data_IF_803494851314
#
_entry.id   IF_803494851314
#
_cell.length_a   1.000
_cell.length_b   1.000
_cell.length_c   1.000
_cell.angle_alpha   90.00
_cell.angle_beta   90.00
_cell.angle_gamma   90.00
#
_symmetry.space_group_name_H-M   'P 1'
#
loop_
_entity.id
_entity.type
_entity.pdbx_description
1 polymer ?
#
# COMPACT_ATOMS: atom_id res chain seq x y z
N UNK A 1 43.51 74.21 -41.75
CA UNK A 1 42.81 72.92 -41.71
C UNK A 1 42.74 72.04 -40.64
N UNK A 2 41.86 71.99 -39.79
CA UNK A 2 41.83 71.22 -38.48
C UNK A 2 41.16 69.95 -39.13
N UNK A 3 42.03 68.92 -38.75
CA UNK A 3 41.45 66.78 -39.12
C UNK A 3 40.48 67.30 -37.65
N UNK A 4 38.73 66.54 -37.90
CA UNK A 4 38.48 66.32 -37.08
C UNK A 4 39.03 64.44 -36.91
N UNK A 5 39.57 63.91 -35.66
CA UNK A 5 39.31 62.90 -35.51
C UNK A 5 38.06 61.88 -34.98
N UNK A 6 37.06 61.20 -35.18
CA UNK A 6 35.95 60.67 -34.99
C UNK A 6 36.08 59.41 -34.14
N UNK A 7 36.30 59.59 -32.76
CA UNK A 7 36.47 58.58 -31.66
C UNK A 7 35.13 57.63 -31.99
N UNK A 8 35.06 56.25 -32.47
CA UNK A 8 34.13 55.61 -32.42
C UNK A 8 33.84 54.53 -31.27
N UNK A 9 33.40 54.92 -30.03
CA UNK A 9 33.09 54.63 -28.68
C UNK A 9 32.57 52.16 -29.06
N UNK A 10 32.93 51.78 -28.93
CA UNK A 10 33.05 50.45 -28.37
C UNK A 10 32.29 50.11 -27.48
N UNK A 11 30.68 50.11 -27.69
CA UNK A 11 30.01 49.51 -26.74
C UNK A 11 30.16 48.12 -26.32
N UNK A 12 30.40 47.42 -25.31
CA UNK A 12 30.83 45.82 -25.27
C UNK A 12 29.37 45.04 -24.93
N UNK A 13 28.58 44.35 -25.91
CA UNK A 13 27.28 43.67 -25.57
C UNK A 13 27.97 42.82 -24.79
N UNK A 14 27.04 43.22 -23.57
CA UNK A 14 26.49 41.70 -22.42
C UNK A 14 25.91 41.14 -22.68
N UNK A 15 26.30 39.97 -23.35
CA UNK A 15 24.94 38.57 -23.68
C UNK A 15 24.93 38.30 -22.32
N UNK A 16 23.51 38.67 -21.84
CA UNK A 16 22.70 38.08 -20.84
C UNK A 16 22.09 36.62 -21.51
N UNK A 17 23.35 35.58 -21.07
CA UNK A 17 22.76 34.30 -21.53
C UNK A 17 21.80 34.02 -20.31
N UNK A 18 20.39 33.19 -20.84
CA UNK A 18 19.43 33.15 -19.95
C UNK A 18 19.86 31.81 -18.98
N UNK A 19 19.68 32.42 -17.94
CA UNK A 19 19.87 30.88 -16.40
C UNK A 19 18.86 30.08 -16.72
N UNK A 20 18.65 29.14 -17.51
CA UNK A 20 17.60 28.30 -17.38
C UNK A 20 17.82 27.96 -16.11
N UNK A 21 17.49 28.11 -15.39
CA UNK A 21 17.22 27.78 -13.50
C UNK A 21 16.84 25.70 -13.72
N UNK A 22 16.94 25.48 -13.73
CA UNK A 22 17.27 23.83 -13.51
C UNK A 22 16.26 23.88 -12.35
N UNK A 23 14.59 23.22 -12.53
CA UNK A 23 14.15 23.23 -11.53
C UNK A 23 14.17 22.59 -10.21
N UNK A 24 14.58 22.20 -9.41
CA UNK A 24 15.29 21.67 -8.63
C UNK A 24 14.13 20.56 -8.21
N UNK A 25 14.67 19.03 -8.56
CA UNK A 25 14.09 17.79 -8.25
C UNK A 25 13.93 17.87 -6.76
N UNK A 26 12.68 17.62 -6.23
CA UNK A 26 12.12 17.04 -5.20
C UNK A 26 12.35 15.88 -4.84
N UNK A 27 13.30 15.05 -4.39
CA UNK A 27 13.35 13.89 -3.87
C UNK A 27 12.81 13.28 -2.95
N UNK A 28 12.05 11.91 -2.98
CA UNK A 28 11.27 11.40 -1.98
C UNK A 28 11.72 10.03 -1.83
N UNK A 29 11.88 9.84 -0.76
CA UNK A 29 12.00 7.85 -0.40
C UNK A 29 11.01 7.39 0.01
N UNK A 30 10.65 6.18 -0.99
CA UNK A 30 9.44 5.70 -0.50
C UNK A 30 9.55 4.30 -0.37
N UNK A 31 9.09 3.83 0.69
CA UNK A 31 9.16 2.79 1.23
C UNK A 31 8.31 1.04 1.11
N UNK A 32 8.57 0.19 -0.07
CA UNK A 32 7.58 -0.34 -0.25
C UNK A 32 7.84 -1.86 0.15
N UNK A 33 8.45 -3.32 -0.83
CA UNK A 33 8.39 -4.22 0.43
C UNK A 33 9.01 -5.09 -0.77
N UNK A 34 9.47 -6.44 -1.01
CA UNK A 34 9.76 -7.38 -1.26
C UNK A 34 9.12 -7.45 -2.91
N UNK A 35 9.50 -8.59 -3.84
CA UNK A 35 9.01 -8.60 -4.85
C UNK A 35 8.03 -10.17 -4.23
N UNK A 36 6.73 -9.92 -5.07
CA UNK A 36 5.66 -11.16 -5.06
C UNK A 36 4.66 -10.43 -3.81
N UNK A 37 4.93 -9.27 -2.82
CA UNK A 37 4.05 -8.45 -2.71
C UNK A 37 3.23 -7.80 -3.39
N UNK A 38 2.06 -7.49 -2.86
CA UNK A 38 1.09 -6.36 -3.60
C UNK A 38 1.51 -5.10 -3.26
N UNK A 39 2.61 -4.07 -2.70
CA UNK A 39 3.30 -3.01 -2.48
C UNK A 39 4.30 -2.73 -3.73
N UNK A 40 5.37 -4.05 -3.99
CA UNK A 40 6.07 -3.27 -5.14
C UNK A 40 5.61 -3.88 -6.31
N UNK A 41 4.82 -3.95 -7.18
CA UNK A 41 4.01 -3.58 -8.32
C UNK A 41 2.99 -2.35 -8.20
N UNK A 42 2.37 -1.92 -7.31
CA UNK A 42 1.39 -0.86 -6.45
C UNK A 42 2.35 0.27 -6.67
N UNK A 43 3.56 0.28 -6.06
CA UNK A 43 4.62 1.03 -5.86
C UNK A 43 5.07 1.89 -7.41
N UNK A 44 5.60 0.80 -8.13
CA UNK A 44 6.15 1.31 -9.36
C UNK A 44 4.67 1.73 -10.11
N UNK A 45 3.50 1.54 -10.34
CA UNK A 45 2.19 1.99 -10.72
C UNK A 45 1.79 3.34 -10.24
N UNK A 46 2.69 3.42 -9.27
CA UNK A 46 2.07 5.16 -8.80
C UNK A 46 3.09 5.90 -8.83
N UNK A 47 4.44 5.55 -8.96
CA UNK A 47 5.43 6.11 -9.54
C UNK A 47 5.67 6.49 -10.48
N UNK A 48 5.38 5.91 -11.80
CA UNK A 48 4.81 5.93 -13.17
C UNK A 48 3.92 7.09 -13.21
N UNK A 49 2.35 7.00 -12.39
CA UNK A 49 1.49 7.84 -12.36
C UNK A 49 1.88 9.16 -12.10
N UNK A 50 2.72 9.37 -10.83
CA UNK A 50 3.24 11.15 -10.76
C UNK A 50 3.88 11.34 -11.02
N UNK A 51 4.84 10.92 -11.92
CA UNK A 51 5.73 11.36 -12.82
C UNK A 51 5.28 12.08 -14.14
N UNK A 52 4.06 11.15 -14.43
CA UNK A 52 3.55 12.00 -15.34
C UNK A 52 2.86 13.16 -15.06
N UNK A 53 1.81 13.46 -13.98
CA UNK A 53 1.45 14.71 -13.70
C UNK A 53 2.52 15.52 -13.19
N UNK A 54 3.85 15.48 -12.35
CA UNK A 54 4.78 16.12 -11.84
C UNK A 54 6.24 15.64 -12.10
N UNK A 55 6.44 16.01 -13.10
CA UNK A 55 7.75 15.57 -13.45
C UNK A 55 9.08 15.81 -12.16
N UNK A 56 8.58 17.14 -11.40
CA UNK A 56 9.62 17.50 -10.61
C UNK A 56 9.43 16.96 -8.91
N UNK A 57 8.63 15.67 -8.95
CA UNK A 57 8.58 14.63 -7.57
C UNK A 57 9.15 13.87 -8.03
N UNK A 58 10.45 13.58 -8.00
CA UNK A 58 11.61 12.49 -7.89
C UNK A 58 10.82 11.79 -6.74
N UNK A 59 10.48 10.49 -6.93
CA UNK A 59 9.74 9.55 -6.11
C UNK A 59 11.06 8.42 -6.26
N UNK A 60 11.80 8.18 -5.00
CA UNK A 60 12.86 7.12 -5.04
C UNK A 60 12.29 5.59 -4.16
N UNK A 61 11.97 4.61 -4.90
CA UNK A 61 11.92 3.18 -4.12
C UNK A 61 12.69 2.57 -3.75
N UNK A 62 12.13 2.21 -2.24
CA UNK A 62 13.20 1.56 -1.10
C UNK A 62 12.95 0.60 -0.64
N UNK A 63 13.32 -0.41 -1.88
CA UNK A 63 12.99 -2.07 -1.18
C UNK A 63 13.39 -1.99 0.17
N UNK A 64 11.89 -2.87 0.81
CA UNK A 64 12.05 -3.23 2.37
C UNK A 64 11.32 -4.40 2.57
N UNK A 65 11.45 -4.74 4.28
CA UNK A 65 10.87 -6.11 4.28
C UNK A 65 8.89 -5.74 4.30
N UNK A 66 8.71 -4.78 3.81
CA UNK A 66 7.12 -4.86 4.29
C UNK A 66 6.72 -3.73 5.43
N UNK A 67 5.37 -3.84 5.54
CA UNK A 67 4.92 -3.12 6.53
C UNK A 67 5.38 -2.72 7.58
N UNK A 68 5.90 -3.36 7.90
CA UNK A 68 6.35 -3.47 9.85
C UNK A 68 7.67 -2.72 9.54
N UNK A 69 8.28 -2.84 9.03
CA UNK A 69 9.88 -2.25 8.42
C UNK A 69 9.72 -1.41 8.10
N UNK A 70 9.04 -0.87 7.07
CA UNK A 70 8.56 0.76 6.70
C UNK A 70 7.93 1.72 7.93
N UNK A 71 7.23 1.00 8.93
CA UNK A 71 6.70 1.73 9.70
C UNK A 71 8.31 2.01 10.85
N UNK A 72 8.83 1.27 10.81
CA UNK A 72 10.18 1.84 11.97
C UNK A 72 10.88 2.85 10.94
N UNK A 73 11.13 2.58 9.59
CA UNK A 73 11.86 3.40 8.64
C UNK A 73 11.13 4.86 8.49
N UNK A 74 10.05 4.57 8.43
CA UNK A 74 9.23 6.22 8.44
C UNK A 74 9.53 6.92 9.96
N UNK A 75 9.79 5.96 11.20
CA UNK A 75 10.13 6.66 12.63
C UNK A 75 11.21 7.15 12.84
N UNK A 76 12.09 6.77 11.97
CA UNK A 76 13.77 6.90 12.02
C UNK A 76 13.86 7.73 10.88
N UNK A 77 12.97 8.32 10.26
CA UNK A 77 13.83 9.15 9.28
C UNK A 77 14.56 8.43 7.58
N UNK A 78 14.39 7.33 8.20
CA UNK A 78 15.09 6.25 6.68
C UNK A 78 14.56 6.71 5.76
N UNK A 79 13.05 6.54 5.34
CA UNK A 79 12.61 6.78 4.24
C UNK A 79 11.48 7.90 4.75
N UNK A 80 10.79 8.79 3.68
CA UNK A 80 10.56 9.53 3.40
C UNK A 80 8.47 9.62 3.61
N UNK A 81 8.16 8.59 2.82
CA UNK A 81 6.58 8.13 2.62
C UNK A 81 7.39 6.20 2.73
N UNK A 82 5.87 5.78 3.06
CA UNK A 82 6.03 4.22 2.82
C UNK A 82 4.93 3.63 2.57
N UNK A 83 4.47 2.79 2.65
CA UNK A 83 3.37 1.70 2.24
C UNK A 83 3.07 1.07 3.29
N UNK A 84 2.33 1.18 4.43
CA UNK A 84 1.84 0.39 5.41
C UNK A 84 0.32 0.12 5.50
N UNK A 85 0.20 -1.68 5.88
CA UNK A 85 -1.11 -1.98 5.76
C UNK A 85 -1.73 -1.04 7.27
N UNK A 86 -2.94 -1.26 7.44
CA UNK A 86 -4.05 -0.39 8.32
C UNK A 86 -3.21 -1.38 10.08
N UNK A 87 -3.50 -2.75 9.57
CA UNK A 87 -3.13 -3.65 10.63
C UNK A 87 -1.86 -3.50 11.43
N UNK A 88 -0.55 -2.94 10.68
CA UNK A 88 0.56 -2.37 11.07
C UNK A 88 1.06 -1.30 11.59
N UNK A 89 -0.28 -0.35 11.12
CA UNK A 89 -0.41 1.23 11.69
C UNK A 89 -1.43 1.27 13.30
N UNK A 90 -2.04 0.35 13.04
CA UNK A 90 -2.86 0.05 14.34
C UNK A 90 -2.28 -0.58 15.46
N UNK A 91 -1.55 -1.15 15.47
CA UNK A 91 -0.04 -2.15 16.27
C UNK A 91 0.75 -1.05 15.99
N UNK A 92 1.68 0.01 15.89
CA UNK A 92 2.38 0.84 15.42
C UNK A 92 1.59 1.87 16.68
N UNK A 93 0.85 2.19 16.26
CA UNK A 93 -0.26 3.32 17.31
C UNK A 93 0.13 3.05 18.42
N UNK A 94 -0.50 1.81 18.86
CA UNK A 94 -0.95 1.24 20.06
C UNK A 94 0.14 1.14 20.86
N UNK A 95 1.13 0.79 19.98
CA UNK A 95 2.66 0.31 20.82
C UNK A 95 3.90 1.69 21.00
N UNK A 96 3.61 2.47 20.57
CA UNK A 96 4.23 3.62 20.60
C UNK A 96 3.24 4.90 20.55
N UNK A 97 2.29 5.48 21.87
CA UNK A 97 1.46 6.42 21.95
C UNK A 97 2.38 7.42 22.19
N UNK A 98 3.86 7.53 22.99
CA UNK A 98 4.59 8.83 22.85
C UNK A 98 5.26 9.06 21.89
N UNK A 99 5.25 8.71 20.91
CA UNK A 99 6.00 8.87 19.61
C UNK A 99 5.43 10.03 19.06
N UNK A 100 6.29 10.65 17.97
CA UNK A 100 5.73 11.51 17.11
C UNK A 100 4.71 11.20 16.25
N UNK A 101 3.59 10.83 15.84
CA UNK A 101 2.84 10.23 15.33
C UNK A 101 3.19 10.08 13.34
N UNK A 102 2.87 9.16 12.86
CA UNK A 102 3.30 8.87 11.06
C UNK A 102 2.05 9.60 10.96
N UNK A 103 1.79 10.03 9.71
CA UNK A 103 1.03 10.83 9.07
C UNK A 103 0.41 10.54 7.81
N UNK A 104 -1.10 10.30 7.62
CA UNK A 104 -1.54 9.90 6.15
C UNK A 104 -1.03 10.89 5.12
N UNK A 105 -0.71 9.85 4.10
CA UNK A 105 -1.05 10.56 2.43
C UNK A 105 -2.19 10.43 2.07
N UNK A 106 -2.05 9.08 1.76
CA UNK A 106 -3.19 8.57 0.81
C UNK A 106 -3.63 7.02 1.20
N UNK A 107 -4.86 6.90 1.01
CA UNK A 107 -4.97 5.33 0.93
C UNK A 107 -4.71 4.11 -0.42
N UNK A 108 -4.26 3.33 -0.55
CA UNK A 108 -3.62 2.92 -1.38
C UNK A 108 -4.97 1.79 -2.12
N UNK A 109 -5.23 0.91 -1.54
CA UNK A 109 -6.48 -0.56 -1.85
C UNK A 109 -6.75 -1.23 -0.37
N UNK A 110 -7.96 -1.76 -0.42
CA UNK A 110 -8.29 -2.23 0.34
C UNK A 110 -7.53 -3.93 0.45
N UNK A 111 -7.72 -4.30 1.65
CA UNK A 111 -7.14 -5.47 2.13
C UNK A 111 -7.74 -6.75 2.68
N UNK A 112 -8.72 -7.51 1.53
CA UNK A 112 -9.51 -8.89 2.08
C UNK A 112 -8.44 -9.59 2.51
N UNK A 113 -8.92 -10.29 3.59
CA UNK A 113 -7.99 -11.34 4.27
C UNK A 113 -8.93 -12.76 3.56
N UNK A 114 -8.04 -13.66 2.73
CA UNK A 114 -8.54 -14.74 2.63
C UNK A 114 -7.60 -16.44 2.38
N UNK A 115 -8.24 -17.31 2.42
CA UNK A 115 -7.16 -18.34 2.38
C UNK A 115 -7.56 -18.92 0.56
N UNK A 116 -6.59 -18.96 0.04
CA UNK A 116 -6.58 -19.82 -1.13
C UNK A 116 -5.80 -21.72 -1.23
N UNK A 117 -7.30 -22.35 -1.56
CA UNK A 117 -6.61 -23.76 -1.70
C UNK A 117 -6.82 -24.29 -2.97
N UNK A 118 -5.88 -25.56 -3.27
CA UNK A 118 -6.36 -26.29 -4.59
C UNK A 118 -7.70 -26.58 -4.54
N UNK A 119 -8.91 -26.67 -5.66
CA UNK A 119 -10.02 -27.32 -5.49
C UNK A 119 -10.48 -28.41 -5.56
N UNK A 120 -9.39 -29.24 -5.66
CA UNK A 120 -9.25 -30.80 -5.56
C UNK A 120 -9.25 -31.33 -3.95
N UNK A 121 -8.97 -30.04 -3.08
CA UNK A 121 -9.04 -30.31 -1.48
C UNK A 121 -10.30 -30.58 -0.93
N UNK A 122 -10.79 -30.94 -0.35
CA UNK A 122 -12.40 -30.80 0.84
C UNK A 122 -12.48 -30.10 1.79
N UNK A 123 -11.46 -28.86 1.97
CA UNK A 123 -11.43 -27.69 2.66
C UNK A 123 -12.10 -26.78 2.04
N UNK A 124 -13.68 -26.55 2.99
CA UNK A 124 -14.03 -25.18 2.57
C UNK A 124 -14.76 -24.31 3.40
N UNK A 125 -13.99 -24.50 5.40
CA UNK A 125 -14.16 -23.28 6.09
C UNK A 125 -13.03 -23.17 6.59
N UNK A 126 -12.63 -22.26 7.29
CA UNK A 126 -12.01 -22.11 8.10
C UNK A 126 -11.02 -23.19 9.03
N UNK A 127 -12.01 -23.70 9.51
CA UNK A 127 -12.01 -24.98 10.37
C UNK A 127 -11.09 -26.09 9.89
N UNK A 128 -11.43 -26.56 8.70
CA UNK A 128 -10.87 -27.69 7.72
C UNK A 128 -9.70 -27.86 7.91
N UNK A 129 -8.84 -26.27 8.06
CA UNK A 129 -7.57 -26.23 7.46
C UNK A 129 -7.04 -26.74 9.01
N UNK A 130 -7.21 -26.54 9.87
CA UNK A 130 -6.83 -27.24 11.46
C UNK A 130 -6.29 -28.43 11.67
N UNK A 131 -4.25 -27.94 12.05
CA UNK A 131 -3.93 -28.82 12.02
C UNK A 131 -3.35 -29.28 10.20
N UNK A 132 -3.05 -28.08 9.66
CA UNK A 132 -2.82 -28.00 7.97
C UNK A 132 -1.72 -27.58 8.24
N UNK A 133 -0.51 -27.46 6.92
CA UNK A 133 0.47 -26.76 6.65
C UNK A 133 -0.32 -25.25 5.48
N UNK A 134 0.16 -24.49 6.48
CA UNK A 134 -0.83 -22.88 6.20
C UNK A 134 0.66 -22.06 5.83
N UNK A 135 0.60 -21.04 4.65
CA UNK A 135 0.96 -20.39 4.36
C UNK A 135 0.88 -18.93 4.74
N UNK A 136 1.50 -18.47 5.85
CA UNK A 136 0.94 -17.18 6.83
C UNK A 136 1.62 -16.05 5.59
N UNK A 137 2.71 -16.21 4.79
CA UNK A 137 3.76 -15.11 4.18
C UNK A 137 4.74 -14.73 5.06
N UNK A 138 5.49 -13.95 4.76
CA UNK A 138 6.88 -13.54 5.68
C UNK A 138 6.77 -13.05 6.96
N UNK A 139 7.06 -13.38 7.80
CA UNK A 139 6.94 -12.29 8.93
C UNK A 139 7.13 -10.52 8.93
N UNK A 140 6.17 -10.03 9.95
CA UNK A 140 6.22 -9.18 10.32
C UNK A 140 5.65 -7.84 8.50
N UNK A 141 5.35 -8.68 7.58
CA UNK A 141 4.32 -8.44 6.51
C UNK A 141 2.75 -7.91 7.30
N UNK A 142 2.28 -6.93 6.31
CA UNK A 142 0.81 -7.19 6.86
C UNK A 142 0.00 -7.69 6.55
N UNK A 143 0.06 -9.05 5.69
CA UNK A 143 -0.79 -9.97 5.53
C UNK A 143 -0.41 -11.27 6.46
N UNK A 144 0.73 -10.83 7.42
CA UNK A 144 0.84 -11.72 8.32
C UNK A 144 0.31 -11.46 9.49
N UNK A 145 0.41 -10.34 9.39
CA UNK A 145 -0.17 -9.32 10.71
C UNK A 145 -1.72 -9.70 11.30
N UNK A 146 -2.53 -9.31 9.13
CA UNK A 146 -3.73 -9.27 9.20
C UNK A 146 -4.10 -10.82 9.72
N UNK A 147 -3.42 -11.78 9.00
CA UNK A 147 -4.06 -13.04 9.58
C UNK A 147 -3.76 -13.63 11.00
N UNK A 148 -2.99 -13.17 11.90
CA UNK A 148 -2.76 -13.33 13.21
C UNK A 148 -4.08 -12.20 13.92
N UNK A 149 -4.53 -11.22 13.44
CA UNK A 149 -5.95 -10.98 14.20
C UNK A 149 -7.14 -11.42 13.63
N UNK A 150 -7.19 -11.41 12.15
CA UNK A 150 -8.04 -13.10 12.06
C UNK A 150 -8.31 -14.13 13.05
N UNK A 151 -7.33 -14.78 12.98
CA UNK A 151 -6.96 -15.94 13.92
C UNK A 151 -7.93 -15.77 15.32
N UNK A 152 -6.60 -14.60 15.73
CA UNK A 152 -7.09 -14.43 17.34
C UNK A 152 -8.69 -13.96 17.19
N UNK A 153 -9.02 -13.96 16.23
CA UNK A 153 -10.88 -12.97 16.19
C UNK A 153 -11.31 -14.52 16.48
N UNK A 154 -10.93 -15.37 15.77
CA UNK A 154 -12.14 -16.36 15.87
C UNK A 154 -11.51 -17.33 17.09
N UNK A 155 -10.87 -17.16 17.85
CA UNK A 155 -10.23 -17.63 18.92
C UNK A 155 -9.03 -18.85 18.79
N UNK A 156 -8.37 -18.55 17.57
CA UNK A 156 -7.55 -19.63 17.05
C UNK A 156 -6.09 -19.07 16.97
N UNK A 157 -4.86 -19.95 16.91
CA UNK A 157 -3.36 -19.58 17.34
C UNK A 157 -3.05 -19.75 15.78
N UNK A 158 -2.10 -19.04 14.99
CA UNK A 158 -1.61 -19.41 13.84
C UNK A 158 -0.72 -20.40 14.20
N UNK A 159 0.25 -20.18 15.30
CA UNK A 159 1.67 -21.11 15.05
C UNK A 159 1.21 -22.63 16.25
N UNK A 160 0.16 -22.40 16.86
CA UNK A 160 -0.25 -23.89 17.50
C UNK A 160 -1.48 -24.74 17.24
N UNK A 161 -2.72 -24.01 16.59
CA UNK A 161 -3.62 -24.50 15.93
C UNK A 161 -3.39 -24.88 14.50
N UNK A 162 -2.22 -24.36 13.75
CA UNK A 162 -2.04 -25.36 12.35
C UNK A 162 -0.44 -25.17 12.60
N UNK A 163 -0.09 -26.05 11.27
CA UNK A 163 1.75 -26.13 10.87
C UNK A 163 2.07 -24.99 9.93
N UNK A 164 2.51 -23.78 10.61
CA UNK A 164 2.82 -22.83 10.25
C UNK A 164 3.95 -22.78 9.42
N UNK A 165 4.21 -22.43 7.92
CA UNK A 165 4.72 -21.76 7.39
C UNK A 165 5.64 -20.09 7.15
N UNK A 166 6.12 -19.81 7.06
CA UNK A 166 6.73 -18.58 7.05
C UNK A 166 8.04 -18.12 5.93
N UNK A 167 7.83 -18.18 4.81
CA UNK A 167 8.36 -18.43 3.50
C UNK A 167 9.49 -17.01 3.88
N UNK A 168 10.56 -16.70 3.26
CA UNK A 168 11.10 -15.82 3.07
C UNK A 168 10.67 -14.13 1.74
N UNK A 169 9.89 -15.02 0.96
CA UNK A 169 9.65 -14.43 -0.03
C UNK A 169 7.88 -14.38 -0.32
N UNK A 170 7.04 -13.93 -0.49
CA UNK A 170 5.91 -13.83 -0.78
C UNK A 170 5.79 -14.87 -2.14
N UNK A 171 6.69 -14.76 -3.24
CA UNK A 171 6.75 -15.47 -4.13
C UNK A 171 6.59 -17.26 -4.15
N UNK A 172 7.34 -17.33 -2.65
CA UNK A 172 7.14 -18.79 -2.60
C UNK A 172 5.90 -19.48 -2.16
N UNK A 173 5.21 -18.47 -1.29
CA UNK A 173 4.24 -19.17 -0.89
C UNK A 173 2.87 -19.74 -1.89
N UNK A 174 2.44 -19.21 -3.16
CA UNK A 174 1.85 -19.92 -4.25
C UNK A 174 2.25 -21.40 -4.91
N UNK A 175 3.57 -21.17 -4.81
CA UNK A 175 4.24 -22.58 -5.15
C UNK A 175 4.19 -23.57 -4.32
N UNK A 176 4.10 -23.37 -3.09
CA UNK A 176 4.27 -24.45 -2.04
C UNK A 176 2.66 -24.72 -2.23
N UNK A 177 1.75 -24.01 -2.23
CA UNK A 177 0.10 -24.87 -2.50
C UNK A 177 -0.05 -25.45 -3.32
N UNK A 178 0.65 -25.08 -4.93
CA UNK A 178 0.50 -25.82 -6.40
C UNK A 178 1.31 -27.07 -6.28
N UNK A 179 2.55 -27.13 -5.91
CA UNK A 179 3.39 -28.62 -5.10
C UNK A 179 2.28 -29.24 -4.10
N UNK A 180 1.56 -28.97 -3.87
CA UNK A 180 1.39 -29.70 -2.19
C UNK A 180 1.77 -30.01 -1.00
N UNK A 181 2.94 -28.91 -1.13
CA UNK A 181 3.87 -28.44 0.17
C UNK A 181 3.12 -28.05 1.51
N UNK A 182 1.92 -27.44 1.43
CA UNK A 182 1.11 -26.45 1.99
C UNK A 182 -0.29 -26.72 1.45
N UNK A 183 -1.29 -26.89 2.80
CA UNK A 183 -2.67 -27.25 2.25
C UNK A 183 -3.60 -25.60 1.92
N UNK A 184 -2.85 -24.79 1.96
CA UNK A 184 -3.34 -23.57 1.93
C UNK A 184 -2.43 -22.24 1.99
N UNK A 185 -3.29 -21.26 1.25
CA UNK A 185 -2.21 -19.72 1.36
C UNK A 185 -2.93 -18.68 1.76
N UNK A 186 -2.70 -18.15 2.66
CA UNK A 186 -3.14 -16.65 2.88
C UNK A 186 -2.78 -15.71 2.46
N UNK A 187 -4.19 -14.95 1.90
CA UNK A 187 -3.03 -13.22 1.66
C UNK A 187 -4.49 -12.46 1.44
N UNK A 188 -4.09 -11.35 1.25
CA UNK A 188 -4.41 -10.48 1.69
C UNK A 188 -4.29 -9.29 0.16
N UNK A 189 -5.10 -8.29 -0.16
CA UNK A 189 -4.91 -6.84 -1.03
C UNK A 189 -5.54 -6.90 -2.16
N UNK A 190 -6.06 -6.27 -2.76
CA UNK A 190 -6.64 -6.30 -3.96
C UNK A 190 -6.56 -7.19 -5.62
N UNK A 191 -6.23 -7.69 -5.92
CA UNK A 191 -5.35 -8.27 -6.89
C UNK A 191 -3.94 -8.71 -6.54
N UNK A 192 -4.14 -9.18 -5.55
CA UNK A 192 -2.87 -9.54 -4.62
C UNK A 192 -2.13 -10.93 -5.71
N UNK A 193 -0.73 -10.81 -5.85
CA UNK A 193 -0.28 -11.04 -7.10
C UNK A 193 0.04 -13.09 -6.96
N UNK A 194 -0.05 -13.39 -5.48
CA UNK A 194 -0.13 -14.83 -4.99
C UNK A 194 -1.30 -15.17 -5.26
N UNK A 195 -2.52 -14.75 -5.01
CA UNK A 195 -3.90 -15.08 -5.56
C UNK A 195 -4.11 -15.17 -6.97
N UNK A 196 -3.32 -14.27 -8.08
CA UNK A 196 -3.38 -14.42 -9.40
C UNK A 196 -3.03 -15.65 -9.35
N UNK A 197 -1.65 -15.64 -9.19
CA UNK A 197 -0.70 -16.77 -9.53
C UNK A 197 -1.33 -18.26 -9.31
N UNK A 198 -2.02 -18.50 -8.29
CA UNK A 198 -3.14 -20.04 -8.01
C UNK A 198 -4.16 -19.84 -9.06
N UNK A 199 -4.71 -19.11 -8.97
CA UNK A 199 -6.15 -18.82 -9.87
C UNK A 199 -5.67 -18.82 -11.21
N UNK A 200 -4.00 -18.59 -11.63
CA UNK A 200 -4.02 -18.94 -13.42
C UNK A 200 -3.43 -20.47 -13.61
N UNK A 201 -3.47 -21.23 -12.44
CA UNK A 201 -2.70 -22.40 -12.91
C UNK A 201 -4.32 -23.14 -13.58
N UNK A 202 -3.94 -24.66 -14.31
CA UNK A 202 -4.82 -24.91 -14.83
C UNK A 202 -6.26 -25.87 -14.01
N UNK A 203 -5.31 -25.72 -12.57
CA UNK A 203 -6.98 -26.44 -11.77
C UNK A 203 -7.39 -24.88 -11.26
N UNK A 204 -6.54 -24.07 -11.19
CA UNK A 204 -7.67 -22.99 -10.49
C UNK A 204 -7.24 -23.07 -9.06
N UNK A 205 -7.87 -22.45 -8.44
CA UNK A 205 -8.31 -22.02 -6.86
C UNK A 205 -9.26 -21.61 -5.90
N UNK A 206 -9.49 -22.15 -5.12
CA UNK A 206 -10.57 -22.03 -4.53
C UNK A 206 -10.12 -21.16 -2.84
N UNK A 207 -11.20 -20.19 -2.99
CA UNK A 207 -10.88 -19.62 -1.60
C UNK A 207 -11.78 -19.98 -0.26
N UNK A 208 -11.66 -19.63 0.54
CA UNK A 208 -12.32 -20.14 1.63
C UNK A 208 -12.03 -18.26 2.61
N UNK A 209 -13.36 -17.75 2.93
CA UNK A 209 -13.27 -17.07 3.95
C UNK A 209 -14.17 -16.87 4.85
N UNK A 210 -13.87 -15.85 6.16
CA UNK A 210 -15.06 -16.24 6.84
C UNK A 210 -16.44 -16.20 6.62
N UNK A 211 -17.44 -17.21 7.71
CA UNK A 211 -18.72 -17.36 7.37
C UNK A 211 -19.13 -15.55 8.41
N UNK A 212 -20.20 -15.55 7.70
CA UNK A 212 -21.12 -14.10 8.52
C UNK A 212 -20.92 -13.95 10.37
N UNK A 213 -21.33 -15.26 10.86
CA UNK A 213 -21.13 -15.22 11.82
C UNK A 213 -19.47 -15.07 12.96
N UNK A 214 -18.64 -15.60 11.80
CA UNK A 214 -16.91 -15.44 12.34
C UNK A 214 -16.48 -14.14 12.13
N UNK A 215 -17.15 -13.38 10.89
CA UNK A 215 -17.12 -12.27 10.75
C UNK A 215 -17.46 -10.86 11.39
N UNK A 216 -18.61 -11.22 12.35
CA UNK A 216 -19.21 -10.46 13.28
C UNK A 216 -18.23 -10.99 14.84
N UNK A 217 -17.81 -11.91 15.04
CA UNK A 217 -16.76 -12.59 15.93
C UNK A 217 -15.79 -11.55 16.14
N UNK A 218 -14.96 -11.91 14.82
CA UNK A 218 -13.51 -10.98 14.62
C UNK A 218 -14.12 -9.54 14.73
N UNK A 219 -14.85 -8.80 14.10
CA UNK A 219 -15.02 -7.28 14.69
C UNK A 219 -15.12 -7.06 16.12
N UNK A 220 -16.11 -7.76 16.53
CA UNK A 220 -16.63 -7.38 17.78
C UNK A 220 -15.20 -7.83 18.83
N UNK A 221 -14.06 -8.11 18.40
CA UNK A 221 -12.73 -8.23 19.17
C UNK A 221 -11.66 -7.28 18.71
N UNK A 222 -11.78 -6.88 17.18
CA UNK A 222 -10.99 -5.90 16.52
C UNK A 222 -11.97 -5.02 15.86
N UNK A 223 -12.34 -3.78 16.06
CA UNK A 223 -13.67 -3.44 15.61
C UNK A 223 -12.44 -2.47 14.41
N UNK A 224 -11.18 -2.56 14.36
CA UNK A 224 -10.51 -1.66 12.88
C UNK A 224 -10.93 -2.43 11.71
N UNK A 225 -10.64 -3.85 12.43
CA UNK A 225 -11.03 -4.76 11.03
C UNK A 225 -12.18 -4.21 10.17
N UNK A 226 -12.44 -3.96 8.96
CA UNK A 226 -13.73 -3.65 8.25
C UNK A 226 -14.00 -4.91 7.77
N UNK A 227 -15.70 -5.11 7.49
CA UNK A 227 -16.12 -5.93 6.25
C UNK A 227 -15.48 -5.66 5.23
N UNK A 228 -15.59 -6.71 4.20
CA UNK A 228 -14.82 -5.90 2.82
C UNK A 228 -15.56 -7.06 1.95
N UNK A 229 -15.96 -6.94 0.87
CA UNK A 229 -16.50 -7.36 -0.12
C UNK A 229 -15.32 -7.53 -1.70
N UNK A 230 -14.97 -8.83 -2.06
CA UNK A 230 -14.00 -8.74 -2.93
C UNK A 230 -15.54 -8.95 -4.32
N UNK A 231 -15.39 -8.33 -5.16
CA UNK A 231 -16.24 -8.63 -5.98
C UNK A 231 -16.07 -9.67 -7.23
N UNK A 232 -17.40 -10.66 -7.71
CA UNK A 232 -16.99 -11.76 -8.33
C UNK A 232 -16.24 -10.73 -9.43
N UNK A 233 -15.64 -12.23 -10.42
CA UNK A 233 -15.12 -12.18 -11.51
C UNK A 233 -13.30 -11.56 -11.25
N UNK A 234 -13.08 -11.06 -9.85
CA UNK A 234 -11.62 -10.74 -9.70
C UNK A 234 -10.60 -11.58 -9.85
N UNK A 235 -10.84 -12.51 -9.42
CA UNK A 235 -9.81 -13.80 -9.47
C UNK A 235 -10.40 -14.81 -10.75
N UNK A 236 -9.45 -15.43 -11.94
CA UNK A 236 -10.11 -16.57 -12.76
C UNK A 236 -10.84 -17.55 -11.56
N UNK A 237 -11.96 -17.91 -12.25
CA UNK A 237 -12.78 -19.09 -11.50
C UNK A 237 -13.88 -18.76 -10.34
N UNK A 238 -13.18 -17.51 -9.76
CA UNK A 238 -13.89 -17.13 -8.76
C UNK A 238 -15.20 -15.95 -9.25
N UNK A 239 -16.60 -16.49 -9.32
CA UNK A 239 -17.71 -15.62 -10.04
C UNK A 239 -18.46 -14.98 -8.86
N UNK A 240 -18.57 -15.58 -7.68
CA UNK A 240 -19.26 -15.09 -6.80
C UNK A 240 -18.46 -13.95 -6.04
N UNK A 241 -19.19 -13.03 -5.40
CA UNK A 241 -18.57 -12.16 -4.21
C UNK A 241 -18.17 -12.94 -3.30
N UNK A 242 -17.37 -12.48 -2.74
CA UNK A 242 -16.93 -13.12 -1.23
C UNK A 242 -16.51 -11.91 -0.27
N UNK A 243 -17.81 -11.85 0.71
CA UNK A 243 -17.66 -11.02 2.29
C UNK A 243 -16.31 -11.68 2.97
N UNK A 244 -15.23 -10.73 3.32
CA UNK A 244 -14.41 -11.33 4.51
C UNK A 244 -14.45 -9.56 4.92
N UNK A 245 -13.23 -9.93 5.84
CA UNK A 245 -12.57 -8.92 6.99
C UNK A 245 -11.34 -8.51 5.98
N UNK A 246 -11.39 -7.32 6.73
CA UNK A 246 -9.26 -6.33 6.55
C UNK A 246 -9.44 -5.26 6.58
N UNK A 247 -8.17 -4.39 6.38
CA UNK A 247 -8.36 -3.04 6.46
C UNK A 247 -8.10 -2.65 5.14
N UNK A 248 -7.87 -1.05 5.38
CA UNK A 248 -6.96 -0.32 3.98
C UNK A 248 -5.56 -0.44 4.46
N UNK A 249 -4.79 -0.34 3.53
CA UNK A 249 -3.65 0.17 3.20
C UNK A 249 -3.15 1.12 2.93
N UNK A 250 -1.99 1.92 3.22
CA UNK A 250 -1.87 3.68 3.72
C UNK A 250 -0.70 3.91 2.83
N UNK A 251 -0.28 4.86 1.99
CA UNK A 251 1.03 5.30 2.26
C UNK A 251 0.88 6.48 3.37
N UNK A 252 1.92 5.78 4.67
CA UNK A 252 2.16 7.06 5.14
C UNK A 252 3.52 8.15 5.28
N UNK A 253 3.69 9.22 5.76
CA UNK A 253 4.59 9.91 5.71
C UNK A 253 4.95 9.81 7.38
N UNK A 254 6.78 9.99 7.23
CA UNK A 254 7.32 10.18 8.20
C UNK A 254 6.94 11.49 9.38
N UNK A 255 6.89 11.88 10.51
CA UNK A 255 6.04 13.11 11.59
C UNK A 255 6.95 14.09 10.83
N UNK A 256 7.59 14.43 11.02
CA UNK A 256 8.53 15.50 10.69
C UNK A 256 8.55 15.78 8.93
N UNK A 257 7.90 15.31 8.34
CA UNK A 257 8.07 15.25 6.58
C UNK A 257 7.37 17.17 6.23
N UNK A 258 8.12 17.38 5.69
CA UNK A 258 8.02 18.80 5.09
C UNK A 258 6.49 18.99 4.34
N UNK A 259 5.95 20.08 5.16
CA UNK A 259 4.20 20.33 4.42
C UNK A 259 4.19 20.71 3.16
N UNK A 260 5.04 21.60 2.50
CA UNK A 260 5.07 21.43 1.12
C UNK A 260 4.99 20.13 0.24
N UNK A 261 5.91 19.10 0.84
CA UNK A 261 5.94 17.98 0.42
C UNK A 261 4.81 17.13 0.06
N UNK A 262 4.39 17.39 1.40
CA UNK A 262 2.58 16.98 1.61
C UNK A 262 2.16 17.25 0.66
N UNK A 263 1.64 18.53 0.62
CA UNK A 263 0.97 19.46 -0.12
C UNK A 263 1.06 18.70 -1.50
N UNK A 264 2.46 18.97 -2.12
CA UNK A 264 2.64 18.69 -3.50
C UNK A 264 2.25 17.04 -3.99
N UNK A 265 2.72 15.88 -2.57
CA UNK A 265 2.22 14.44 -3.18
C UNK A 265 0.37 14.90 -3.42
N UNK A 266 -0.47 15.03 -2.49
CA UNK A 266 -1.85 15.19 -2.28
C UNK A 266 -2.33 16.12 -3.73
N UNK A 267 -1.53 16.81 -3.82
CA UNK A 267 -1.97 17.44 -5.56
C UNK A 267 -1.41 16.48 -6.73
N UNK A 268 -0.65 16.01 -6.62
CA UNK A 268 -0.09 14.97 -7.67
C UNK A 268 -1.22 13.79 -7.82
N UNK A 269 -1.39 13.22 -6.69
CA UNK A 269 -2.54 12.34 -6.38
C UNK A 269 -3.52 12.82 -6.94
N UNK A 270 -4.30 13.54 -6.90
CA UNK A 270 -5.23 14.16 -6.67
C UNK A 270 -5.26 14.83 -8.84
N UNK A 271 -4.18 14.85 -8.92
CA UNK A 271 -4.65 15.30 -10.29
C UNK A 271 -4.10 13.75 -11.48
N UNK A 272 -3.51 13.08 -11.03
CA UNK A 272 -2.79 11.78 -11.21
C UNK A 272 -4.68 10.53 -11.81
N UNK A 273 -5.15 10.31 -10.69
CA UNK A 273 -6.01 9.83 -10.01
C UNK A 273 -7.53 10.26 -11.09
N UNK A 274 -7.30 11.50 -11.94
CA UNK A 274 -8.22 11.81 -13.14
C UNK A 274 -7.91 11.72 -14.19
N UNK A 275 -6.48 11.33 -14.15
CA UNK A 275 -5.57 11.17 -15.95
C UNK A 275 -5.41 9.86 -15.64
N UNK A 276 -4.13 9.51 -15.09
CA UNK A 276 -3.09 8.28 -15.18
C UNK A 276 -3.28 7.49 -14.29
N UNK A 277 -3.80 7.28 -13.14
CA UNK A 277 -4.10 6.41 -11.95
C UNK A 277 -5.30 4.97 -12.26
N UNK A 278 -6.19 5.05 -13.25
CA UNK A 278 -7.27 4.27 -13.48
C UNK A 278 -6.56 2.62 -13.82
N UNK A 279 -5.18 2.28 -13.11
CA UNK A 279 -4.66 0.87 -13.46
C UNK A 279 -5.07 0.32 -12.59
N UNK A 280 -5.41 -1.11 -13.08
CA UNK A 280 -5.91 -2.18 -11.84
C UNK A 280 -5.36 -2.19 -10.66
N UNK A 281 -3.88 -1.59 -9.88
CA UNK A 281 -3.11 -1.45 -8.82
C UNK A 281 -3.28 -0.32 -7.72
N UNK A 282 -4.15 0.83 -8.69
CA UNK A 282 -4.09 1.96 -8.66
C UNK A 282 -5.47 2.02 -8.21
N UNK A 283 -6.39 1.88 -8.71
CA UNK A 283 -8.08 2.19 -8.96
C UNK A 283 -8.37 2.81 -7.49
N UNK A 284 -8.02 2.17 -6.51
CA UNK A 284 -8.54 2.99 -5.22
C UNK A 284 -8.00 4.01 -4.76
N UNK A 285 -6.35 4.11 -4.99
CA UNK A 285 -6.18 5.60 -4.62
C UNK A 285 -6.62 6.74 -4.59
N UNK A 286 -7.98 6.95 -4.07
CA UNK A 286 -8.68 8.50 -4.20
C UNK A 286 -8.69 9.17 -3.40
N UNK A 287 -8.86 10.55 -3.68
CA UNK A 287 -9.07 11.55 -2.21
C UNK A 287 -10.25 10.94 -1.47
N UNK A 288 -11.25 10.49 -2.18
CA UNK A 288 -12.67 10.17 -1.88
C UNK A 288 -12.33 8.57 -0.90
N UNK A 289 -11.66 7.97 -0.98
CA UNK A 289 -11.58 6.55 -0.22
C UNK A 289 -10.61 7.04 0.86
N UNK A 290 -9.50 7.92 0.65
CA UNK A 290 -8.67 8.47 1.71
C UNK A 290 -9.09 9.08 2.90
N UNK A 291 -10.72 10.48 2.50
CA UNK A 291 -11.09 10.83 3.51
C UNK A 291 -12.56 9.32 4.15
N UNK A 292 -12.79 8.60 3.41
CA UNK A 292 -13.90 7.79 4.43
C UNK A 292 -12.86 6.90 4.77
N UNK A 293 -11.37 6.59 4.65
CA UNK A 293 -10.79 5.14 5.69
C UNK A 293 -10.12 6.10 6.75
N UNK A 294 -9.72 7.61 6.99
CA UNK A 294 -9.48 8.50 8.05
C UNK A 294 -10.05 8.65 9.12
N UNK A 295 -9.97 8.17 10.22
CA UNK A 295 -11.24 8.17 11.51
C UNK A 295 -11.11 10.02 11.61
N UNK A 296 -9.94 10.48 11.59
CA UNK A 296 -10.21 11.46 11.74
C UNK A 296 -8.78 12.60 10.48
N UNK A 297 -9.40 13.97 10.33
CA UNK A 297 -8.62 14.81 9.38
C UNK A 297 -7.06 15.00 10.02
N UNK A 298 -7.28 15.10 11.41
CA UNK A 298 -5.98 15.19 12.02
C UNK A 298 -4.65 13.95 11.58
N UNK A 299 -5.60 12.79 11.09
CA UNK A 299 -4.18 11.38 10.96
C UNK A 299 -3.79 12.21 9.45
N UNK A 300 -3.91 12.60 8.70
CA UNK A 300 -3.56 13.57 7.53
C UNK A 300 -2.19 14.15 7.98
N UNK A 301 -1.38 14.30 6.73
CA UNK A 301 -0.04 14.95 7.16
C UNK A 301 -0.46 16.43 6.76
N UNK A 302 0.15 17.38 7.60
CA UNK A 302 -0.75 18.87 7.47
C UNK A 302 -1.05 19.64 5.74
N UNK A 303 0.24 19.05 5.08
CA UNK A 303 -0.22 19.64 3.89
C UNK A 303 -0.92 19.02 2.91
N UNK A 304 -1.06 17.75 3.26
CA UNK A 304 -2.58 16.86 2.53
C UNK A 304 -3.47 17.81 2.98
N UNK A 305 -3.90 17.89 4.26
CA UNK A 305 -5.10 18.55 4.52
C UNK A 305 -5.10 20.20 3.82
N UNK A 306 -4.13 20.48 4.15
CA UNK A 306 -4.09 22.03 3.60
C UNK A 306 -4.50 22.25 1.56
N UNK A 307 -4.19 21.43 1.14
CA UNK A 307 -4.51 20.71 -0.17
C UNK A 307 -6.16 20.27 -0.53
N UNK A 308 -6.41 19.41 0.51
CA UNK A 308 -7.90 19.20 0.80
C UNK A 308 -8.58 20.41 0.81
N UNK A 309 -8.50 21.08 1.67
CA UNK A 309 -9.19 22.26 2.23
C UNK A 309 -9.13 23.17 0.78
N UNK A 310 -8.27 23.58 0.36
CA UNK A 310 -8.08 24.61 -0.75
C UNK A 310 -8.82 24.08 -2.01
N UNK A 311 -8.86 22.83 -2.56
CA UNK A 311 -9.39 21.62 -3.48
C UNK A 311 -10.99 21.81 -3.16
N UNK A 312 -11.92 22.12 -1.73
CA UNK A 312 -12.85 21.94 -0.95
C UNK A 312 -13.40 20.22 -0.94
N UNK A 313 -12.24 19.56 -0.90
CA UNK A 313 -13.07 17.94 -0.45
C UNK A 313 -13.14 18.23 1.14
N UNK A 314 -12.67 18.85 1.40
CA UNK A 314 -13.31 18.79 3.03
C UNK A 314 -13.86 20.41 3.47
N UNK A 315 -14.21 20.35 4.45
CA UNK A 315 -14.51 21.92 5.25
C UNK A 315 -13.44 22.56 6.04
#
# INVERSE_FOLDING_TARGET
MIRRRTLLSLVPAVSMAPFAARAQTMEVRFGTSTAGGGFAPYAAALIDALKSVDPILDIKPVITKGATDNAERLQKGDIDIGLVSGEVMYEWLSEHPDKPKLRVISVIYSTPGMFAVRPDTRYHRIRDLLGRSIVWNPRGTGSAVQARYVMQGLGLDMDRDFDPIYPESFADGPTMVIERRAAALWGSGYRWPGFVELTNQPAGARFIVPTRAEITQIRAKFPFLAELTVPGGMYPGQYEPLTTVGAWSYILARPDLDDGIGYRLARSLFRAERSSMPSKHTVQTTARNTLAAVGSLDALQPGVLRFYREAKLVQ
#
